data_IF_794467007129
#
_entry.id   IF_794467007129
#
_cell.length_a   1.000
_cell.length_b   1.000
_cell.length_c   1.000
_cell.angle_alpha   90.00
_cell.angle_beta   90.00
_cell.angle_gamma   90.00
#
_symmetry.space_group_name_H-M   'P 1'
#
loop_
_entity.id
_entity.type
_entity.pdbx_description
1 polymer ?
#
# COMPACT_ATOMS: atom_id res chain seq x y z
N UNK A 1 36.05 -4.70 20.45
CA UNK A 1 35.05 -4.94 18.80
C UNK A 1 33.78 -5.25 19.44
N UNK A 2 32.99 -3.80 18.95
CA UNK A 2 31.71 -3.56 19.05
C UNK A 2 31.48 -4.72 17.87
N UNK A 3 30.22 -5.68 17.63
CA UNK A 3 29.81 -6.10 17.02
C UNK A 3 28.42 -4.90 16.42
N UNK A 4 28.69 -4.56 15.43
CA UNK A 4 27.87 -3.21 14.58
C UNK A 4 26.27 -4.54 14.59
N UNK A 5 25.24 -4.22 15.49
CA UNK A 5 23.97 -5.04 14.70
C UNK A 5 23.57 -4.13 13.49
N UNK A 6 23.13 -5.23 12.49
CA UNK A 6 22.45 -4.67 11.01
C UNK A 6 21.53 -3.78 11.24
N UNK A 7 21.83 -2.17 11.04
CA UNK A 7 20.52 -1.73 11.06
C UNK A 7 19.36 -2.27 10.64
N UNK A 8 18.06 -1.98 11.31
CA UNK A 8 16.71 -2.03 10.52
C UNK A 8 17.18 -1.38 8.84
N UNK A 9 17.13 -1.74 7.73
CA UNK A 9 16.89 -0.79 6.46
C UNK A 9 15.32 -0.59 6.66
N UNK A 10 14.72 0.32 6.88
CA UNK A 10 13.16 1.03 6.46
C UNK A 10 12.64 0.83 5.51
N UNK A 11 12.04 -0.57 5.63
CA UNK A 11 11.47 -1.39 4.19
C UNK A 11 11.26 -0.10 3.13
N UNK A 12 11.40 1.02 2.63
CA UNK A 12 10.81 2.03 1.85
C UNK A 12 9.92 1.49 0.27
N UNK A 13 8.97 1.53 0.15
CA UNK A 13 8.20 0.95 -0.81
C UNK A 13 9.11 1.04 -2.04
N UNK A 14 9.36 -0.29 -2.34
CA UNK A 14 10.30 -0.15 -3.39
C UNK A 14 9.51 0.27 -5.25
N UNK A 15 10.26 0.17 -6.02
CA UNK A 15 9.48 1.00 -7.41
C UNK A 15 8.83 -0.04 -8.07
N UNK A 16 8.72 -1.24 -8.14
CA UNK A 16 7.82 -2.70 -8.46
C UNK A 16 6.74 -2.51 -7.82
N UNK A 17 6.34 -2.22 -6.32
CA UNK A 17 5.48 -2.28 -5.59
C UNK A 17 4.80 -0.80 -5.95
N UNK A 18 5.15 0.38 -5.88
CA UNK A 18 4.61 2.12 -6.23
C UNK A 18 4.14 1.73 -7.65
N UNK A 19 4.90 0.88 -8.74
CA UNK A 19 4.14 1.04 -10.14
C UNK A 19 2.65 -0.36 -10.29
N UNK A 20 3.20 -1.22 -9.33
CA UNK A 20 1.72 -1.96 -9.05
C UNK A 20 0.24 -2.05 -8.41
N UNK A 21 0.91 -0.62 -7.35
CA UNK A 21 -0.02 0.00 -6.77
C UNK A 21 -0.87 0.58 -7.61
N UNK A 22 0.00 1.42 -8.64
CA UNK A 22 -0.32 2.64 -9.89
C UNK A 22 -1.57 2.20 -10.41
N UNK A 23 -1.32 0.42 -10.94
CA UNK A 23 -1.74 0.03 -11.98
C UNK A 23 -3.23 -0.33 -10.83
N UNK A 24 -3.30 -1.09 -9.47
CA UNK A 24 -4.40 -1.43 -9.11
C UNK A 24 -5.22 -0.53 -8.87
N UNK A 25 -4.48 0.81 -8.39
CA UNK A 25 -5.72 1.68 -8.40
C UNK A 25 -6.68 2.39 -9.22
N UNK A 26 -5.97 2.08 -10.91
CA UNK A 26 -6.81 1.90 -12.19
C UNK A 26 -7.46 0.93 -12.16
N UNK A 27 -7.11 -0.22 -11.61
CA UNK A 27 -8.03 -1.51 -12.00
C UNK A 27 -9.54 -1.76 -12.30
N UNK A 28 -9.93 -2.76 -12.60
CA UNK A 28 -11.71 -2.81 -12.94
C UNK A 28 -12.06 -3.21 -11.51
N UNK A 29 -11.35 -4.14 -10.75
CA UNK A 29 -11.65 -4.64 -9.09
C UNK A 29 -12.68 -3.52 -8.58
N UNK A 30 -12.00 -2.71 -8.68
CA UNK A 30 -12.17 -1.11 -7.76
C UNK A 30 -13.39 -0.44 -7.91
N UNK A 31 -14.37 -0.33 -7.37
CA UNK A 31 -16.45 0.26 -7.24
C UNK A 31 -15.71 1.14 -7.75
N UNK A 32 -16.72 2.34 -8.63
CA UNK A 32 -16.21 3.48 -8.90
C UNK A 32 -16.39 4.28 -7.89
N UNK A 33 -17.24 3.71 -6.61
CA UNK A 33 -17.60 4.73 -5.54
C UNK A 33 -16.64 4.86 -4.73
N UNK A 34 -15.56 3.69 -4.71
CA UNK A 34 -14.10 3.62 -4.15
C UNK A 34 -13.05 5.06 -4.88
N UNK A 35 -13.23 4.59 -6.01
CA UNK A 35 -12.12 5.40 -6.82
C UNK A 35 -12.31 6.87 -7.01
N UNK A 36 -13.31 7.39 -7.12
CA UNK A 36 -13.90 8.54 -6.55
C UNK A 36 -13.18 9.32 -5.25
N UNK A 37 -13.28 8.46 -4.37
CA UNK A 37 -13.11 8.73 -2.52
C UNK A 37 -11.34 8.82 -2.57
N UNK A 38 -10.63 8.62 -3.81
CA UNK A 38 -8.89 8.72 -3.87
C UNK A 38 -8.63 9.95 -3.53
N UNK A 39 -8.94 11.15 -4.40
CA UNK A 39 -8.69 12.44 -4.61
C UNK A 39 -8.58 13.07 -3.00
N UNK A 40 -9.58 12.21 -2.09
CA UNK A 40 -9.36 12.87 -0.20
C UNK A 40 -8.54 11.94 0.65
N UNK A 41 -7.97 10.61 -0.20
CA UNK A 41 -7.36 9.94 0.45
C UNK A 41 -5.97 9.59 0.15
N UNK A 42 -5.75 9.77 -1.00
CA UNK A 42 -4.38 9.71 -1.58
C UNK A 42 -3.70 8.46 -1.45
N UNK A 43 -4.00 7.76 -1.71
CA UNK A 43 -4.25 6.24 -1.34
C UNK A 43 -2.52 5.64 -2.05
N UNK A 44 -1.82 6.10 -2.55
CA UNK A 44 -0.74 6.05 -3.41
C UNK A 44 0.60 6.51 -2.09
N UNK A 45 0.35 8.16 -2.09
CA UNK A 45 1.32 8.62 -1.18
C UNK A 45 0.79 8.00 0.17
N UNK A 46 -0.32 7.88 0.89
CA UNK A 46 -0.37 7.23 2.37
C UNK A 46 0.33 5.88 2.08
N UNK A 47 -0.27 5.11 1.27
CA UNK A 47 0.90 3.71 1.55
C UNK A 47 2.31 3.67 0.95
N UNK A 48 2.74 4.63 0.38
CA UNK A 48 4.30 5.25 0.36
C UNK A 48 4.85 5.94 1.52
N UNK A 49 3.77 6.36 2.57
CA UNK A 49 4.62 6.70 4.06
C UNK A 49 4.91 6.12 4.48
N UNK A 50 3.73 4.78 4.70
CA UNK A 50 3.86 3.83 5.41
C UNK A 50 4.99 2.71 5.28
N UNK A 51 5.77 2.43 4.05
CA UNK A 51 6.58 1.82 3.17
C UNK A 51 6.30 0.12 2.82
N UNK A 52 4.60 0.57 2.47
CA UNK A 52 3.89 -0.87 2.41
C UNK A 52 4.94 -1.86 1.13
N UNK A 53 4.99 -3.20 1.57
CA UNK A 53 5.83 -3.18 0.12
C UNK A 53 4.88 -4.96 0.09
N UNK A 54 5.31 -5.07 -0.89
CA UNK A 54 4.57 -6.79 -1.73
C UNK A 54 5.04 -8.11 -0.90
N UNK A 55 6.58 -7.80 0.28
CA UNK A 55 6.96 -9.10 1.02
C UNK A 55 6.15 -8.85 2.35
N UNK A 56 5.27 -7.44 2.48
CA UNK A 56 4.50 -7.09 3.89
C UNK A 56 3.39 -7.90 3.99
N UNK A 57 2.82 -8.81 5.59
CA UNK A 57 1.52 -9.28 5.21
C UNK A 57 1.06 -8.04 6.03
N UNK A 58 0.15 -7.39 5.43
CA UNK A 58 -0.72 -6.34 6.22
C UNK A 58 -2.45 -7.13 6.08
N UNK A 59 -2.43 -6.68 7.36
CA UNK A 59 -3.90 -6.82 7.88
C UNK A 59 -4.65 -5.32 8.52
N UNK A 60 -5.92 -5.47 7.57
CA UNK A 60 -7.30 -4.01 7.66
C UNK A 60 -7.87 -4.75 8.77
N UNK A 61 -7.63 -3.68 9.93
CA UNK A 61 -8.28 -4.01 11.38
C UNK A 61 -10.26 -3.35 11.01
N UNK A 62 -10.20 -2.16 9.73
CA UNK A 62 -11.56 -2.05 9.93
C UNK A 62 -12.02 -1.82 8.10
N UNK A 63 -12.31 -2.76 7.77
CA UNK A 63 -12.77 -2.45 6.21
C UNK A 63 -13.84 -2.04 5.94
N UNK A 64 -14.70 -1.56 6.54
CA UNK A 64 -15.94 -0.41 6.10
C UNK A 64 -16.94 -1.22 4.93
N UNK A 65 -16.56 -0.22 3.98
CA UNK A 65 -17.21 -1.24 2.26
C UNK A 65 -15.89 -1.14 1.70
N UNK A 66 -14.66 -1.69 2.07
CA UNK A 66 -13.45 -2.38 1.55
C UNK A 66 -12.56 -1.65 0.59
N UNK A 67 -12.30 -0.23 1.09
CA UNK A 67 -12.00 0.89 0.27
C UNK A 67 -10.20 0.65 0.38
N UNK A 68 -9.57 0.28 1.03
CA UNK A 68 -8.17 -0.70 1.10
C UNK A 68 -8.16 -2.05 0.79
N UNK A 69 -9.16 -2.87 1.09
CA UNK A 69 -9.37 -4.00 0.97
C UNK A 69 -8.81 -4.18 -1.09
N UNK A 70 -9.80 -3.67 -1.66
CA UNK A 70 -9.75 -3.66 -3.17
C UNK A 70 -8.47 -2.73 -3.37
N UNK A 71 -7.63 -2.70 -2.81
CA UNK A 71 -6.03 -1.91 -2.89
C UNK A 71 -5.35 -3.07 -2.70
N UNK A 72 -5.49 -2.88 -1.22
CA UNK A 72 -3.80 -3.91 -0.87
C UNK A 72 -4.45 -5.77 -1.32
N UNK A 73 -5.49 -6.20 -1.49
CA UNK A 73 -5.68 -7.56 -1.80
C UNK A 73 -4.93 -7.92 -3.49
N UNK A 74 -4.85 -7.27 -4.36
CA UNK A 74 -4.34 -7.64 -4.67
C UNK A 74 -2.77 -7.06 -5.44
N UNK A 75 -2.26 -6.78 -4.45
CA UNK A 75 -0.70 -6.32 -3.93
C UNK A 75 0.26 -7.36 -3.78
#
# INVERSE_FOLDING_TARGET
>A
MLAAVPGITLADMDAATEAKLADVLQGPQRSAGNKARDSWRHPLETLKFFGVNQAMTVMEVWPEAGWYTEVLAPL
#
